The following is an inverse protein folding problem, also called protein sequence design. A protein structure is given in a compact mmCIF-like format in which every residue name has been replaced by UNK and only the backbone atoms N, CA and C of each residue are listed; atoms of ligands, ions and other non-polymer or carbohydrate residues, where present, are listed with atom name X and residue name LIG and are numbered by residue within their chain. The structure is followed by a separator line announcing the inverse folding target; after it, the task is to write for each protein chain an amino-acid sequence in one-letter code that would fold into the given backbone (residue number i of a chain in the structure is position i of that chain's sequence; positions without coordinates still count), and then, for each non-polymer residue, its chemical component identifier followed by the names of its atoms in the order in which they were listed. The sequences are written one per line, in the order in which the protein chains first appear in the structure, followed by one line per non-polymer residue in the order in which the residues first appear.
data_IF_746338785487
#
_entry.id   IF_746338785487
#
_cell.length_a   1.000
_cell.length_b   1.000
_cell.length_c   1.000
_cell.angle_alpha   90.00
_cell.angle_beta   90.00
_cell.angle_gamma   90.00
#
_symmetry.space_group_name_H-M   'P 1'
#
loop_
_entity.id
_entity.type
_entity.pdbx_description
1 polymer ?
#
# COMPACT_ATOMS: atom_id res chain seq x y z
N UNK A 1 -14.76 0.31 43.35
CA UNK A 1 -13.46 0.47 42.22
C UNK A 1 -12.55 -0.11 41.79
N UNK A 2 -12.08 -1.18 41.79
CA UNK A 2 -11.25 -1.18 40.96
C UNK A 2 -12.31 -1.49 38.93
N UNK A 3 -13.04 -1.81 39.25
CA UNK A 3 -13.85 -2.28 38.24
C UNK A 3 -14.07 -0.71 37.44
N UNK A 4 -14.51 0.11 37.96
CA UNK A 4 -14.37 1.58 37.28
C UNK A 4 -13.45 1.81 37.19
N UNK A 5 -12.03 1.79 37.98
CA UNK A 5 -10.71 2.05 36.88
C UNK A 5 -10.89 1.20 35.67
N UNK A 6 -10.90 0.20 35.67
CA UNK A 6 -10.37 -0.95 34.33
C UNK A 6 -11.29 0.09 33.26
N UNK A 7 -12.65 0.34 33.48
CA UNK A 7 -13.64 0.63 32.40
C UNK A 7 -13.06 2.18 31.66
N UNK A 8 -12.39 3.23 32.93
CA UNK A 8 -11.73 4.16 32.87
C UNK A 8 -10.71 4.29 31.68
N UNK A 9 -10.04 3.58 32.14
CA UNK A 9 -8.45 3.01 30.94
C UNK A 9 -8.64 2.71 30.32
N UNK A 10 -9.60 1.32 29.87
CA UNK A 10 -10.05 1.04 28.75
C UNK A 10 -10.63 2.32 27.51
N UNK A 11 -11.27 2.92 28.35
CA UNK A 11 -12.45 4.00 27.47
C UNK A 11 -10.89 5.31 27.11
N UNK A 12 -10.14 5.51 27.38
CA UNK A 12 -8.76 6.37 27.51
C UNK A 12 -8.24 5.79 26.48
N UNK A 13 -7.75 4.42 26.65
CA UNK A 13 -7.19 3.31 25.67
C UNK A 13 -7.20 3.06 24.25
N UNK A 14 -8.98 3.34 23.86
CA UNK A 14 -9.92 3.59 22.56
C UNK A 14 -9.67 4.51 22.43
N UNK A 15 -9.84 5.73 23.15
CA UNK A 15 -10.26 6.84 22.83
C UNK A 15 -8.48 7.43 21.90
N UNK A 16 -7.25 7.16 22.57
CA UNK A 16 -5.85 7.07 22.09
C UNK A 16 -6.20 6.24 20.70
N UNK A 17 -6.01 5.29 20.54
CA UNK A 17 -6.13 4.57 18.94
C UNK A 17 -6.74 5.33 18.52
N UNK A 18 -7.94 5.58 18.60
CA UNK A 18 -9.12 6.66 17.56
C UNK A 18 -8.14 7.68 16.91
N UNK A 19 -7.72 8.15 18.01
CA UNK A 19 -6.98 9.58 17.77
C UNK A 19 -5.35 9.20 17.14
N UNK A 20 -4.70 7.99 17.04
CA UNK A 20 -3.89 7.50 16.44
C UNK A 20 -4.19 7.51 14.39
N UNK A 21 -5.17 6.88 14.69
CA UNK A 21 -6.23 6.27 13.47
C UNK A 21 -6.57 7.56 12.69
N UNK A 22 -7.05 9.06 13.40
CA UNK A 22 -7.36 9.58 12.90
C UNK A 22 -6.52 10.92 11.80
N UNK A 23 -5.17 10.58 12.79
CA UNK A 23 -4.13 11.38 12.57
C UNK A 23 -3.58 11.00 11.04
N UNK A 24 -3.46 9.72 11.17
CA UNK A 24 -2.82 8.71 9.76
C UNK A 24 -3.26 9.46 8.92
N UNK A 25 -4.98 9.67 8.91
CA UNK A 25 -5.61 10.38 7.19
C UNK A 25 -5.35 11.63 7.23
N UNK A 26 -4.65 12.75 7.95
CA UNK A 26 -4.04 13.69 7.57
C UNK A 26 -2.14 13.96 7.49
N UNK A 27 -2.14 12.84 7.91
CA UNK A 27 0.00 12.87 7.55
C UNK A 27 0.43 12.54 6.17
N UNK A 28 0.80 13.37 5.67
CA UNK A 28 1.65 12.99 4.29
C UNK A 28 3.02 12.18 4.55
N UNK A 29 2.83 10.94 4.15
CA UNK A 29 4.69 9.91 4.10
C UNK A 29 5.02 10.03 2.93
N UNK A 30 4.66 10.83 1.01
CA UNK A 30 5.31 10.32 0.72
C UNK A 30 6.61 11.39 0.67
N UNK A 31 7.09 12.21 1.30
CA UNK A 31 8.77 12.48 1.51
C UNK A 31 9.48 11.26 2.24
N UNK A 32 9.07 10.25 3.29
CA UNK A 32 9.56 9.56 3.74
C UNK A 32 10.18 8.97 3.08
N UNK A 33 11.76 8.62 3.07
CA UNK A 33 12.89 7.89 2.76
C UNK A 33 12.37 6.62 2.76
N UNK A 34 11.46 5.83 3.70
CA UNK A 34 10.66 4.65 4.03
C UNK A 34 10.15 4.32 2.79
N UNK A 35 9.17 5.18 2.74
CA UNK A 35 8.38 5.57 1.04
C UNK A 35 9.03 5.17 0.16
N UNK A 36 9.64 6.36 -0.35
CA UNK A 36 10.56 6.21 -1.25
C UNK A 36 11.11 4.70 -1.87
N UNK A 37 11.80 4.83 -1.00
CA UNK A 37 13.00 3.53 -0.70
C UNK A 37 11.60 2.05 -1.22
N UNK A 38 10.51 1.72 -0.69
CA UNK A 38 9.64 0.91 -0.89
C UNK A 38 9.02 0.93 -2.05
N UNK A 39 8.40 2.17 -2.81
CA UNK A 39 7.74 2.35 -4.39
C UNK A 39 8.66 1.86 -5.18
N UNK A 40 10.24 2.25 -4.66
CA UNK A 40 11.39 2.09 -6.18
C UNK A 40 11.38 0.75 -6.22
N UNK A 41 11.19 -0.04 -5.17
CA UNK A 41 11.45 -1.75 -5.15
C UNK A 41 9.80 -2.27 -5.92
N UNK A 42 8.78 -1.84 -5.72
CA UNK A 42 7.51 -2.10 -5.99
C UNK A 42 7.66 -1.60 -7.52
N UNK A 43 8.42 -0.50 -8.24
CA UNK A 43 8.01 0.23 -9.68
C UNK A 43 9.11 -0.53 -10.51
N UNK A 44 9.81 -1.27 -10.24
CA UNK A 44 11.07 -2.20 -10.82
C UNK A 44 10.18 -3.02 -11.48
N UNK A 45 9.25 -3.24 -11.66
CA UNK A 45 8.48 -4.64 -12.49
C UNK A 45 7.85 -3.31 -13.98
N UNK A 46 8.08 -2.07 -13.54
CA UNK A 46 6.94 -1.08 -14.08
C UNK A 46 7.05 -1.06 -16.24
N UNK A 47 8.49 -1.13 -16.43
CA UNK A 47 9.15 -1.53 -17.57
C UNK A 47 8.06 -2.64 -18.31
N UNK A 48 8.37 -3.80 -17.34
CA UNK A 48 7.74 -5.41 -17.99
C UNK A 48 6.76 -5.51 -18.12
N UNK A 49 5.74 -4.67 -17.16
CA UNK A 49 4.39 -4.25 -17.09
C UNK A 49 3.97 -3.62 -18.56
N UNK A 50 4.56 -2.59 -18.99
CA UNK A 50 4.18 -2.55 -20.31
C UNK A 50 4.52 -2.60 -20.99
N UNK A 51 5.30 -3.78 -21.49
CA UNK A 51 5.73 -4.52 -22.66
C UNK A 51 4.06 -5.92 -22.40
N UNK A 52 4.53 -6.42 -21.25
CA UNK A 52 3.00 -7.02 -21.07
C UNK A 52 1.70 -6.78 -21.72
N UNK A 53 1.46 -4.84 -21.44
CA UNK A 53 0.36 -5.05 -21.65
C UNK A 53 0.84 -4.35 -23.40
N UNK A 54 1.73 -4.42 -23.75
CA UNK A 54 1.52 -3.79 -25.18
C UNK A 54 1.10 -5.19 -26.44
N UNK A 55 1.13 -6.08 -25.94
CA UNK A 55 0.84 -6.59 -26.77
C UNK A 55 0.28 -8.61 -26.27
N UNK A 56 -0.79 -8.83 -26.71
CA UNK A 56 -2.10 -9.66 -26.60
C UNK A 56 -1.24 -11.29 -26.60
N UNK A 57 0.39 -11.35 -27.16
CA UNK A 57 0.46 -12.42 -27.34
C UNK A 57 1.53 -13.04 -26.15
N UNK A 58 1.90 -11.98 -25.54
CA UNK A 58 3.19 -11.47 -24.57
C UNK A 58 2.15 -12.85 -23.49
N UNK A 59 3.39 -13.27 -22.72
CA UNK A 59 3.23 -13.77 -21.49
C UNK A 59 2.37 -12.79 -20.51
N UNK A 60 0.81 -13.26 -19.60
CA UNK A 60 0.02 -12.51 -19.07
C UNK A 60 0.86 -12.39 -17.40
N UNK A 61 2.12 -13.18 -17.25
CA UNK A 61 2.52 -13.34 -16.19
C UNK A 61 3.32 -12.52 -15.82
N UNK A 62 3.45 -11.81 -14.29
CA UNK A 62 4.55 -10.44 -13.71
C UNK A 62 5.14 -10.83 -12.60
N UNK A 63 6.11 -10.84 -12.37
CA UNK A 63 7.08 -10.69 -10.93
C UNK A 63 6.90 -9.27 -10.32
N UNK A 64 6.07 -9.22 -9.00
CA UNK A 64 6.44 -7.92 -8.49
C UNK A 64 6.76 -8.53 -7.22
N UNK A 65 8.12 -7.47 -7.00
CA UNK A 65 8.67 -7.81 -5.29
C UNK A 65 7.71 -7.70 -4.34
N UNK A 66 7.41 -8.07 -2.84
CA UNK A 66 6.48 -8.30 -2.18
C UNK A 66 5.23 -8.92 -2.66
N UNK A 67 4.74 -9.20 -3.58
CA UNK A 67 3.66 -9.69 -4.01
C UNK A 67 3.67 -11.41 -5.13
N UNK A 68 5.15 -11.58 -5.44
CA UNK A 68 5.29 -12.90 -6.08
C UNK A 68 5.05 -12.27 -8.14
N UNK A 69 4.50 -13.74 -7.91
CA UNK A 69 3.70 -14.00 -9.50
C UNK A 69 2.50 -13.48 -9.88
N UNK A 70 2.01 -12.78 -10.60
CA UNK A 70 0.93 -11.77 -10.31
C UNK A 70 0.22 -12.07 -11.95
N UNK A 71 -0.86 -12.85 -12.55
CA UNK A 71 -1.48 -13.05 -13.91
C UNK A 71 -2.57 -11.25 -14.20
N UNK A 72 -1.75 -10.53 -15.20
CA UNK A 72 -2.53 -9.23 -15.27
C UNK A 72 -2.98 -9.64 -16.79
N UNK A 73 -3.24 -10.41 -16.88
CA UNK A 73 -4.13 -10.98 -19.01
C UNK A 73 -5.56 -9.95 -18.92
N UNK A 74 -6.24 -9.81 -17.68
CA UNK A 74 -7.40 -9.61 -17.48
C UNK A 74 -7.08 -7.50 -17.81
N UNK A 75 -6.16 -6.82 -16.80
CA UNK A 75 -5.95 -5.44 -17.39
C UNK A 75 -5.56 -5.19 -19.00
N UNK A 76 -5.38 -6.04 -19.76
CA UNK A 76 -5.46 -5.39 -21.53
C UNK A 76 -6.24 -4.72 -21.64
N UNK A 77 -8.02 -5.00 -21.74
CA UNK A 77 -8.98 -4.73 -21.91
C UNK A 77 -9.02 -2.63 -21.46
N UNK A 78 -8.49 -2.59 -20.36
CA UNK A 78 -7.79 -1.35 -19.56
C UNK A 78 -7.05 -0.99 -19.82
N UNK A 79 -6.44 -0.58 -20.83
CA UNK A 79 -4.59 -0.57 -20.92
C UNK A 79 -4.05 0.93 -20.67
N UNK A 80 -5.24 1.75 -21.53
CA UNK A 80 -4.92 2.99 -21.30
C UNK A 80 -5.19 3.68 -19.63
N UNK A 81 -5.37 2.99 -18.77
CA UNK A 81 -5.22 3.63 -17.67
C UNK A 81 -4.88 2.57 -16.58
N UNK A 82 -4.16 1.11 -17.07
CA UNK A 82 -3.86 0.30 -16.49
C UNK A 82 -2.60 0.77 -15.88
N UNK A 83 -1.34 1.49 -16.59
CA UNK A 83 0.22 1.69 -15.99
C UNK A 83 -0.32 2.81 -14.78
N UNK A 84 -1.16 4.04 -14.83
CA UNK A 84 -1.48 4.79 -14.11
C UNK A 84 -2.03 3.78 -12.54
N UNK A 85 -3.01 3.07 -12.86
CA UNK A 85 -3.56 1.94 -11.66
C UNK A 85 -2.39 1.26 -11.08
N UNK A 86 -1.35 1.14 -11.75
CA UNK A 86 -0.13 0.35 -11.03
C UNK A 86 0.80 1.11 -10.73
N UNK A 87 1.21 1.82 -10.92
CA UNK A 87 1.46 3.61 -10.14
C UNK A 87 0.79 3.68 -8.57
N UNK A 88 -0.35 3.83 -8.79
CA UNK A 88 -1.40 4.01 -7.37
C UNK A 88 -1.29 2.88 -6.75
N UNK A 89 -1.63 1.63 -6.97
CA UNK A 89 -0.70 0.75 -6.23
C UNK A 89 -0.13 0.47 -5.47
N UNK A 90 1.09 0.53 -5.95
CA UNK A 90 2.43 0.66 -5.44
C UNK A 90 2.13 1.89 -4.73
N UNK A 91 2.30 3.01 -4.97
CA UNK A 91 2.05 3.76 -3.87
C UNK A 91 1.25 3.81 -2.71
N UNK A 92 0.16 3.13 -2.70
CA UNK A 92 -0.83 2.61 -1.31
C UNK A 92 -0.42 1.59 -0.45
N UNK A 93 0.39 0.76 -1.55
CA UNK A 93 1.47 0.15 -0.59
C UNK A 93 2.67 0.25 -0.49
N UNK A 94 3.54 1.04 -0.50
CA UNK A 94 4.68 1.88 0.37
C UNK A 94 3.94 3.00 1.82
N UNK A 95 2.80 3.85 1.69
CA UNK A 95 2.04 4.06 2.22
C UNK A 95 1.76 3.45 3.31
N UNK A 96 0.79 2.27 3.36
CA UNK A 96 0.14 1.61 4.04
C UNK A 96 1.57 0.73 5.06
N UNK A 97 2.73 0.69 4.47
CA UNK A 97 3.91 -0.26 5.47
C UNK A 97 3.79 0.60 6.31
N UNK A 98 4.20 1.98 5.79
CA UNK A 98 4.29 3.03 6.89
C UNK A 98 3.24 3.12 8.29
N UNK A 99 1.85 2.96 8.12
CA UNK A 99 1.22 2.85 8.79
C UNK A 99 1.27 2.07 9.85
N UNK A 100 0.68 0.62 8.70
CA UNK A 100 0.96 -0.38 9.76
C UNK A 100 2.44 -0.50 10.96
N UNK A 101 3.14 0.03 10.67
CA UNK A 101 4.38 0.18 11.33
C UNK A 101 3.84 1.28 12.78
N UNK A 102 3.84 2.37 12.45
CA UNK A 102 3.37 2.96 13.43
C UNK A 102 2.03 2.58 14.38
N UNK A 103 0.87 1.46 14.08
CA UNK A 103 0.07 1.47 14.39
C UNK A 103 0.17 0.18 15.36
N UNK A 104 1.78 -0.52 15.17
CA UNK A 104 2.15 -1.60 16.40
C UNK A 104 3.42 -1.01 17.21
N UNK A 105 3.91 0.23 16.74
CA UNK A 105 5.07 0.96 17.67
C UNK A 105 4.30 1.48 19.18
#
# INVERSE_FOLDING_TARGET
AACNLITRMKDESVKHVMEIVEMEKLVDYTCNPEYSSTWNQLMSCQQQFGVIMENEFNPSLLAIEGFGVVDVAHLRKVKHVAQDALDMKMRMIAYWKIVLRRLVD
#
